data_IF_614669170019
#
_entry.id   IF_614669170019
#
_cell.length_a   1.000
_cell.length_b   1.000
_cell.length_c   1.000
_cell.angle_alpha   90.00
_cell.angle_beta   90.00
_cell.angle_gamma   90.00
#
_symmetry.space_group_name_H-M   'P 1'
#
loop_
_entity.id
_entity.type
_entity.pdbx_description
1 polymer ?
#
# COMPACT_ATOMS: atom_id res chain seq x y z
N UNK A 1 18.50 1.53 10.56
CA UNK A 1 17.17 1.38 11.61
C UNK A 1 15.55 0.58 10.72
N UNK A 2 15.02 0.12 11.62
CA UNK A 2 13.95 -0.71 10.62
C UNK A 2 12.88 -0.09 11.84
N UNK A 3 11.76 -0.70 11.54
CA UNK A 3 10.46 -0.59 11.90
C UNK A 3 9.40 -1.76 11.61
N UNK A 4 8.78 -2.35 12.82
CA UNK A 4 8.21 -3.29 12.27
C UNK A 4 6.72 -3.27 12.21
N UNK A 5 5.84 -3.53 11.16
CA UNK A 5 4.86 -3.95 10.53
C UNK A 5 3.88 -4.70 11.07
N UNK A 6 2.94 -4.63 11.96
CA UNK A 6 2.17 -6.01 12.49
C UNK A 6 0.75 -5.85 12.24
N UNK A 7 0.05 -7.29 11.48
CA UNK A 7 -1.05 -7.22 11.26
C UNK A 7 -2.16 -6.92 12.78
N UNK A 8 -3.48 -6.60 12.54
CA UNK A 8 -4.23 -5.93 13.19
C UNK A 8 -4.65 -7.27 14.37
N UNK A 9 -4.47 -8.27 14.10
CA UNK A 9 -4.76 -9.27 14.80
C UNK A 9 -3.17 -9.90 15.19
N UNK A 10 -2.12 -9.71 14.90
CA UNK A 10 -0.65 -9.66 15.37
C UNK A 10 -0.22 -11.35 14.74
N UNK A 11 -1.02 -12.16 14.09
CA UNK A 11 -0.98 -12.87 13.22
C UNK A 11 0.39 -12.74 11.94
N UNK A 12 0.87 -11.68 11.60
CA UNK A 12 1.38 -11.61 10.17
C UNK A 12 2.66 -10.23 10.70
N UNK A 13 3.94 -10.52 10.64
CA UNK A 13 4.87 -8.87 11.17
C UNK A 13 5.10 -8.80 10.00
N UNK A 14 5.86 -7.88 9.55
CA UNK A 14 6.89 -7.55 8.41
C UNK A 14 7.90 -6.23 9.13
N UNK A 15 9.01 -6.48 8.72
CA UNK A 15 10.29 -5.72 8.78
C UNK A 15 10.07 -4.73 7.51
N UNK A 16 11.03 -3.52 8.10
CA UNK A 16 10.67 -1.99 7.18
C UNK A 16 12.14 -1.35 7.27
N UNK A 17 12.88 -0.42 6.51
CA UNK A 17 13.51 -0.07 6.85
C UNK A 17 12.66 1.35 7.21
N UNK A 18 13.35 2.26 8.03
CA UNK A 18 12.58 4.07 8.07
C UNK A 18 13.58 4.89 7.27
N UNK A 19 14.73 4.35 7.24
CA UNK A 19 15.59 5.23 6.11
C UNK A 19 15.34 4.96 4.81
N UNK A 20 15.74 6.30 3.67
CA UNK A 20 15.25 5.97 2.41
C UNK A 20 13.46 5.22 2.32
N UNK A 21 12.92 6.10 3.07
CA UNK A 21 11.35 5.70 2.35
C UNK A 21 10.79 7.11 2.06
N UNK A 22 9.31 7.26 1.92
CA UNK A 22 8.91 8.69 2.08
C UNK A 22 7.19 8.61 2.53
N UNK A 23 6.84 9.34 2.93
CA UNK A 23 4.98 9.38 3.44
C UNK A 23 4.86 10.57 2.67
N UNK A 24 3.62 9.93 2.16
CA UNK A 24 2.63 10.40 1.33
C UNK A 24 0.69 10.00 1.93
N UNK A 25 0.27 10.56 1.49
CA UNK A 25 -1.67 9.76 1.59
C UNK A 25 -2.08 10.32 0.11
N UNK A 26 -2.54 9.06 0.20
CA UNK A 26 -3.24 8.98 -1.50
C UNK A 26 -4.81 9.24 -1.29
N UNK A 27 -5.68 10.22 -1.74
CA UNK A 27 -7.00 9.95 -1.92
C UNK A 27 -7.45 9.38 -3.06
N UNK A 28 -7.14 8.72 -3.94
CA UNK A 28 -8.10 8.34 -5.09
C UNK A 28 -9.36 6.94 -4.39
N UNK A 29 -10.22 6.92 -5.81
CA UNK A 29 -11.39 5.60 -5.42
C UNK A 29 -10.71 4.52 -4.91
N UNK A 30 -9.22 4.13 -6.08
CA UNK A 30 -9.10 2.93 -5.53
C UNK A 30 -8.24 2.55 -4.36
N UNK A 31 -7.80 3.73 -3.72
CA UNK A 31 -7.08 3.89 -2.53
C UNK A 31 -8.43 3.40 -1.08
N UNK A 32 -9.22 4.03 -1.20
CA UNK A 32 -10.79 4.00 -0.50
C UNK A 32 -11.26 2.74 -0.68
N UNK A 33 -11.71 2.04 -2.04
CA UNK A 33 -12.07 0.85 -2.55
C UNK A 33 -11.01 -0.48 -1.73
N UNK A 34 -10.11 -0.20 -2.10
CA UNK A 34 -9.02 -0.60 -1.20
C UNK A 34 -8.96 -0.75 0.26
N UNK A 35 -9.24 -0.02 1.21
CA UNK A 35 -9.35 0.34 2.61
C UNK A 35 -11.00 -0.70 2.56
N UNK A 36 -11.67 -0.52 2.03
CA UNK A 36 -13.31 -0.81 2.27
C UNK A 36 -13.34 -2.37 2.23
N UNK A 37 -12.12 -2.96 1.17
CA UNK A 37 -12.70 -4.53 0.97
C UNK A 37 -11.19 -4.86 1.96
N UNK A 38 -10.48 -4.12 2.90
CA UNK A 38 -9.52 -4.29 3.43
C UNK A 38 -9.35 -3.81 4.67
N UNK A 39 -9.75 -4.19 5.71
CA UNK A 39 -10.11 -3.54 6.98
C UNK A 39 -11.50 -2.63 7.01
N UNK A 40 -12.79 -2.74 6.33
CA UNK A 40 -13.38 -2.02 5.97
C UNK A 40 -13.43 -0.73 6.61
N UNK A 41 -12.57 0.26 5.78
CA UNK A 41 -12.51 1.17 5.90
C UNK A 41 -11.50 1.87 6.92
N UNK A 42 -10.73 1.06 8.15
CA UNK A 42 -10.36 1.72 9.30
C UNK A 42 -8.92 2.16 9.20
N UNK A 43 -8.48 1.88 7.65
CA UNK A 43 -7.25 2.54 7.51
C UNK A 43 -7.05 3.95 6.97
N UNK A 44 -7.95 4.61 6.67
CA UNK A 44 -8.78 5.76 5.77
C UNK A 44 -8.35 7.23 6.80
N UNK A 45 -7.86 8.38 6.75
CA UNK A 45 -7.93 9.46 7.24
C UNK A 45 -9.28 9.75 7.12
N UNK A 46 -9.19 10.93 8.03
CA UNK A 46 -11.32 11.37 7.76
C UNK A 46 -11.63 11.84 6.44
N UNK A 47 -10.64 12.12 5.22
CA UNK A 47 -11.25 12.57 3.81
C UNK A 47 -10.55 11.60 3.11
N UNK A 48 -10.60 10.11 3.57
CA UNK A 48 -10.87 8.99 2.43
C UNK A 48 -9.41 8.69 2.26
N UNK A 49 -8.56 9.66 2.73
CA UNK A 49 -6.84 9.18 2.69
C UNK A 49 -6.31 8.14 3.13
N UNK A 50 -5.75 7.44 1.99
CA UNK A 50 -4.72 6.18 2.54
C UNK A 50 -3.32 6.59 2.88
N UNK A 51 -2.65 6.98 4.19
CA UNK A 51 -2.00 7.03 4.42
C UNK A 51 -0.61 5.96 4.59
N UNK A 52 0.78 6.24 3.78
CA UNK A 52 1.26 5.05 3.16
C UNK A 52 2.74 5.70 3.08
N UNK A 53 3.78 4.79 3.57
CA UNK A 53 5.31 4.96 3.17
C UNK A 53 5.59 4.32 1.79
N UNK A 54 6.35 4.81 1.22
CA UNK A 54 6.76 4.76 -0.06
C UNK A 54 8.22 4.12 -0.18
N UNK A 55 8.41 2.89 -0.66
CA UNK A 55 9.60 1.62 -0.64
C UNK A 55 9.61 1.64 -2.16
N UNK A 56 10.93 0.04 -2.07
CA UNK A 56 10.78 -0.82 -3.12
C UNK A 56 10.47 -2.00 -2.40
N UNK A 57 10.08 -2.83 -2.92
CA UNK A 57 9.42 -4.36 -3.29
C UNK A 57 10.35 -5.36 -1.47
N UNK A 58 11.63 -5.05 -2.49
CA UNK A 58 12.72 -6.24 -2.04
C UNK A 58 13.38 -5.36 -0.50
N UNK A 59 12.67 -4.51 0.03
CA UNK A 59 12.90 -3.31 1.15
C UNK A 59 11.94 -4.06 2.81
N UNK A 60 11.34 -4.92 2.16
CA UNK A 60 9.77 -5.43 2.77
C UNK A 60 10.18 -6.96 3.23
N UNK A 61 10.58 -7.54 4.67
CA UNK A 61 11.11 -8.46 4.84
C UNK A 61 9.62 -9.11 5.51
N UNK A 62 9.08 -10.12 5.21
CA UNK A 62 8.05 -10.93 6.31
C UNK A 62 8.81 -11.36 7.54
N UNK A 63 8.47 -11.27 8.53
CA UNK A 63 9.05 -11.94 10.02
C UNK A 63 8.37 -13.18 10.50
N UNK A 64 6.78 -12.98 10.17
CA UNK A 64 5.82 -13.86 10.71
C UNK A 64 4.75 -13.88 9.84
N UNK A 65 4.21 -15.50 9.73
CA UNK A 65 3.06 -15.41 8.73
C UNK A 65 2.96 -15.29 7.60
N UNK A 66 3.93 -15.55 6.95
CA UNK A 66 3.72 -15.21 5.12
C UNK A 66 2.93 -16.13 4.43
N UNK A 67 2.25 -17.06 4.95
CA UNK A 67 1.33 -17.74 4.52
C UNK A 67 0.18 -17.23 4.56
N UNK A 68 -0.21 -16.18 5.43
CA UNK A 68 -1.71 -15.49 5.21
C UNK A 68 -1.54 -14.43 4.10
N UNK A 69 -0.30 -13.59 3.42
CA UNK A 69 -0.13 -13.26 2.29
C UNK A 69 -1.16 -13.33 1.51
N UNK A 70 -2.30 -12.69 1.09
CA UNK A 70 -2.70 -12.35 -0.30
C UNK A 70 -3.30 -11.35 -0.68
N UNK A 71 -3.34 -11.51 -2.02
CA UNK A 71 -3.35 -10.17 -3.04
C UNK A 71 -4.47 -10.23 -3.61
N UNK A 72 -4.84 -8.88 -4.35
CA UNK A 72 -5.98 -8.19 -5.57
C UNK A 72 -5.64 -7.18 -6.24
N UNK A 73 -6.61 -7.22 -7.80
CA UNK A 73 -6.51 -6.07 -8.34
C UNK A 73 -7.77 -5.58 -8.14
N UNK A 74 -8.10 -3.92 -8.66
CA UNK A 74 -9.14 -3.43 -9.05
C UNK A 74 -9.40 -3.18 -10.34
N UNK A 75 -8.76 -3.56 -11.10
CA UNK A 75 -7.86 -3.37 -12.25
C UNK A 75 -7.19 -3.64 -12.70
N UNK A 76 -7.25 -4.42 -14.47
CA UNK A 76 -5.55 -5.32 -15.11
C UNK A 76 -4.62 -4.61 -14.72
N UNK A 77 -4.61 -3.31 -15.27
CA UNK A 77 -3.52 -2.46 -15.10
C UNK A 77 -3.20 -1.94 -13.98
N UNK A 78 -3.98 -2.17 -12.95
CA UNK A 78 -4.06 -1.78 -11.18
C UNK A 78 -2.67 -1.98 -10.82
N UNK A 79 -2.37 -1.20 -9.48
CA UNK A 79 -1.10 -2.23 -8.65
C UNK A 79 -2.13 -3.43 -8.01
N UNK A 80 -1.02 -4.27 -7.71
CA UNK A 80 -1.56 -5.42 -6.75
C UNK A 80 -1.84 -5.00 -5.47
N UNK A 81 -2.18 -5.21 -4.51
CA UNK A 81 -2.73 -4.55 -3.30
C UNK A 81 -2.97 -6.13 -2.42
N UNK A 82 -1.74 -6.13 -1.63
CA UNK A 82 -1.74 -7.12 -0.69
C UNK A 82 -1.81 -6.54 0.75
N UNK A 83 -2.94 -7.99 1.27
CA UNK A 83 -3.30 -7.81 2.47
C UNK A 83 -2.82 -9.07 3.54
N UNK A 84 -3.36 -9.13 4.28
CA UNK A 84 -3.53 -10.67 5.08
C UNK A 84 -4.77 -10.89 5.37
N UNK A 85 -4.76 -12.59 5.20
CA UNK A 85 -5.77 -13.36 5.59
C UNK A 85 -6.34 -13.30 6.97
N UNK A 86 -5.63 -13.64 7.63
CA UNK A 86 -5.96 -13.72 8.95
C UNK A 86 -6.98 -12.76 9.74
N UNK A 87 -6.57 -11.54 9.32
CA UNK A 87 -7.67 -10.09 10.16
C UNK A 87 -8.01 -9.55 8.98
N UNK A 88 -7.97 -9.16 7.69
CA UNK A 88 -8.28 -8.50 6.41
C UNK A 88 -6.95 -7.18 6.42
N UNK A 89 -6.29 -7.22 6.94
CA UNK A 89 -5.16 -5.83 6.98
C UNK A 89 -4.61 -5.55 6.00
N UNK A 90 -4.90 -4.64 5.25
CA UNK A 90 -4.40 -4.27 4.35
C UNK A 90 -2.54 -3.38 4.62
N UNK A 91 -1.42 -4.43 3.56
CA UNK A 91 -0.27 -4.15 3.94
C UNK A 91 0.28 -3.07 3.25
N UNK A 92 0.29 -3.61 1.30
CA UNK A 92 1.40 -2.68 0.77
C UNK A 92 0.62 -2.76 -0.72
N UNK A 93 0.64 -1.76 -1.44
CA UNK A 93 0.81 -2.07 -2.82
C UNK A 93 1.76 -1.75 -3.40
N UNK A 94 1.43 -3.03 -4.47
CA UNK A 94 3.21 -3.04 -5.95
C UNK A 94 2.86 -3.15 -7.19
N UNK A 95 3.40 -2.32 -7.83
CA UNK A 95 3.49 -2.62 -9.36
C UNK A 95 3.59 -3.74 -9.75
N UNK A 96 2.73 -4.52 -10.93
CA UNK A 96 2.77 -5.55 -11.11
C UNK A 96 3.96 -6.15 -11.61
N UNK A 97 5.01 -5.15 -12.52
CA UNK A 97 6.29 -5.87 -13.12
C UNK A 97 6.65 -5.67 -11.57
N UNK A 98 7.97 -6.65 -11.19
CA UNK A 98 8.54 -6.68 -10.41
C UNK A 98 9.79 -5.95 -10.69
N UNK A 99 10.64 -5.46 -11.72
CA UNK A 99 11.32 -4.96 -12.49
C UNK A 99 10.82 -3.35 -11.48
N UNK A 100 10.27 -2.74 -11.49
CA UNK A 100 9.67 -1.66 -11.24
C UNK A 100 10.18 -1.48 -9.41
N UNK A 101 10.30 -0.48 -8.90
CA UNK A 101 11.10 0.20 -7.66
C UNK A 101 9.63 0.96 -6.87
N UNK A 102 8.57 0.44 -7.10
CA UNK A 102 7.65 0.74 -6.11
C UNK A 102 6.81 -0.28 -5.41
N UNK A 103 6.75 -0.16 -3.87
CA UNK A 103 6.01 -0.76 -2.77
C UNK A 103 5.82 0.02 -2.14
N UNK A 104 4.11 0.43 -1.88
CA UNK A 104 3.53 1.33 -0.72
C UNK A 104 3.07 0.51 0.68
N UNK A 105 3.43 1.11 1.91
CA UNK A 105 2.82 0.34 2.90
C UNK A 105 1.77 1.16 3.52
N UNK A 106 0.55 0.42 3.92
CA UNK A 106 0.02 1.22 4.85
C UNK A 106 0.41 2.00 6.74
N UNK A 107 0.58 2.50 6.99
CA UNK A 107 0.96 3.26 7.72
C UNK A 107 0.15 2.41 9.22
N UNK A 108 -0.84 1.81 9.13
CA UNK A 108 -1.57 1.38 10.11
C UNK A 108 -0.74 0.64 11.16
N UNK A 109 -0.12 -0.34 10.51
CA UNK A 109 0.30 -1.23 11.28
C UNK A 109 1.76 -1.43 11.89
N UNK A 110 1.93 0.37 11.78
CA UNK A 110 3.22 0.47 12.46
C UNK A 110 2.56 1.31 14.08
N UNK A 111 3.55 1.28 15.01
CA UNK A 111 3.33 1.43 16.38
C UNK A 111 3.41 2.91 16.55
N UNK A 112 4.67 3.42 15.82
CA UNK A 112 5.10 4.93 15.64
C UNK A 112 5.57 4.73 13.87
N UNK A 113 4.52 5.52 13.75
CA UNK A 113 4.54 6.28 12.32
C UNK A 113 5.36 7.67 11.69
N UNK A 114 6.03 7.96 12.81
CA UNK A 114 6.62 9.29 13.03
C UNK A 114 7.83 8.97 12.38
N UNK A 115 8.34 7.35 12.62
CA UNK A 115 9.91 7.32 12.16
C UNK A 115 10.12 7.29 10.58
N UNK A 116 9.31 7.29 9.85
CA UNK A 116 9.08 7.88 8.53
C UNK A 116 9.32 9.10 7.89
N UNK A 117 9.00 10.03 9.09
CA UNK A 117 8.80 11.27 8.63
C UNK A 117 7.60 12.11 8.71
N UNK A 118 7.77 12.91 7.51
CA UNK A 118 6.53 14.00 7.62
C UNK A 118 6.00 13.73 6.50
N UNK A 119 4.75 13.33 5.99
CA UNK A 119 3.84 13.18 5.09
C UNK A 119 4.34 14.55 3.86
N UNK A 120 5.22 13.80 2.93
CA UNK A 120 5.77 14.94 1.85
C UNK A 120 5.27 15.11 0.51
N UNK A 121 4.09 13.82 0.19
CA UNK A 121 3.19 14.12 -0.81
C UNK A 121 1.44 14.29 -0.26
N UNK A 122 0.54 14.69 -0.98
CA UNK A 122 -0.67 14.24 -0.80
C UNK A 122 -1.55 14.34 -1.93
N UNK A 123 -1.74 13.09 -2.81
CA UNK A 123 -1.99 12.81 -3.92
C UNK A 123 -3.58 12.50 -4.35
N UNK A 124 -4.37 12.93 -5.69
CA UNK A 124 -5.31 12.50 -5.92
C UNK A 124 -6.41 13.56 -5.04
N UNK A 125 -6.20 14.16 -4.49
CA UNK A 125 -6.94 15.02 -3.37
C UNK A 125 -8.37 15.83 -3.80
N UNK A 126 -8.42 15.56 -5.33
CA UNK A 126 -9.72 15.89 -6.29
C UNK A 126 -10.87 14.91 -5.32
N UNK A 127 -10.53 13.87 -5.20
CA UNK A 127 -11.35 12.79 -4.99
C UNK A 127 -11.61 12.41 -3.45
N UNK A 128 -11.32 13.00 -2.90
CA UNK A 128 -11.22 12.98 -1.27
C UNK A 128 -12.24 13.11 -1.06
N UNK A 129 -13.07 12.83 0.04
CA UNK A 129 -14.41 12.62 0.87
C UNK A 129 -14.51 13.78 1.39
N UNK A 130 -13.31 14.62 1.79
CA UNK A 130 -13.87 15.75 1.95
C UNK A 130 -12.58 16.84 1.68
N UNK A 131 -12.66 18.39 2.52
CA UNK A 131 -11.98 19.30 1.63
C UNK A 131 -9.99 18.75 2.40
N UNK A 132 -9.59 18.73 1.84
CA UNK A 132 -7.91 18.16 2.56
C UNK A 132 -7.21 19.97 2.07
N UNK A 133 -6.86 20.32 3.59
CA UNK A 133 -6.50 21.70 4.16
C UNK A 133 -5.30 21.77 3.38
N UNK A 134 -3.99 20.55 4.03
CA UNK A 134 -2.91 20.16 4.22
C UNK A 134 -2.36 20.71 3.00
N UNK A 135 -1.39 20.95 2.64
CA UNK A 135 -0.12 21.22 1.31
C UNK A 135 -0.31 19.44 0.77
N UNK A 136 0.08 19.95 -0.61
CA UNK A 136 0.08 18.75 -1.86
C UNK A 136 1.51 18.32 -1.31
N UNK A 137 2.42 19.41 -1.32
CA UNK A 137 4.06 18.74 -1.38
C UNK A 137 4.33 18.43 -3.02
N UNK A 138 5.28 17.64 -3.16
CA UNK A 138 5.71 17.83 -4.50
C UNK A 138 6.10 16.41 -4.80
N UNK A 139 5.29 15.97 -6.08
CA UNK A 139 5.28 14.93 -6.79
C UNK A 139 6.62 14.78 -7.28
N UNK A 140 7.27 15.24 -7.94
CA UNK A 140 8.42 15.28 -9.12
C UNK A 140 9.77 14.80 -8.27
N UNK A 141 9.46 15.56 -7.45
CA UNK A 141 10.95 15.04 -5.82
C UNK A 141 10.52 13.65 -5.29
N UNK A 142 9.46 13.33 -5.13
CA UNK A 142 8.59 11.83 -4.30
C UNK A 142 8.86 10.93 -5.29
N UNK A 143 8.67 11.09 -6.87
CA UNK A 143 8.78 10.39 -7.87
C UNK A 143 10.41 10.01 -8.20
N UNK A 144 11.26 11.29 -7.81
CA UNK A 144 12.88 10.84 -7.93
C UNK A 144 13.54 10.86 -7.30
N UNK A 145 12.72 10.60 -5.84
CA UNK A 145 13.04 9.51 -4.65
C UNK A 145 12.79 8.50 -4.93
N UNK A 146 11.48 7.97 -5.15
CA UNK A 146 11.32 6.13 -5.40
C UNK A 146 12.35 5.60 -6.85
N UNK A 147 12.43 6.41 -7.67
CA UNK A 147 13.41 6.19 -8.62
C UNK A 147 15.31 5.86 -8.50
N UNK A 148 15.39 6.61 -7.51
CA UNK A 148 17.08 6.48 -6.92
C UNK A 148 17.01 4.99 -5.75
N UNK A 149 15.74 4.89 -5.26
CA UNK A 149 15.65 3.71 -4.05
C UNK A 149 15.90 2.56 -5.00
N UNK A 150 15.11 2.43 -6.01
CA UNK A 150 15.10 1.28 -7.46
C UNK A 150 16.11 0.60 -7.95
N UNK A 151 17.15 2.12 -8.51
CA UNK A 151 18.44 1.93 -8.76
C UNK A 151 19.41 1.08 -7.81
N UNK A 152 19.00 2.29 -6.71
CA UNK A 152 20.30 1.25 -5.60
C UNK A 152 19.50 -0.21 -5.23
N UNK A 153 18.36 -0.66 -5.73
CA UNK A 153 17.54 -1.89 -4.99
C UNK A 153 17.97 -2.66 -6.19
N UNK A 154 18.11 -2.13 -7.02
CA UNK A 154 18.89 -3.36 -9.01
C UNK A 154 20.35 -3.43 -8.27
N UNK A 155 21.36 -2.56 -8.42
CA UNK A 155 22.83 -2.61 -7.57
C UNK A 155 22.74 -3.48 -6.56
N UNK A 156 22.05 -3.41 -5.85
CA UNK A 156 22.31 -4.18 -4.56
C UNK A 156 21.74 -5.48 -4.93
N UNK A 157 20.78 -6.42 -6.23
CA UNK A 157 20.44 -7.06 -6.11
C UNK A 157 19.07 -7.41 -5.31
N UNK A 158 18.82 -6.79 -4.03
CA UNK A 158 17.40 -6.83 -3.23
C UNK A 158 16.32 -6.43 -3.96
N UNK A 159 16.08 -6.29 -5.29
CA UNK A 159 14.91 -5.99 -5.99
C UNK A 159 14.23 -7.69 -5.59
N UNK A 160 15.22 -8.99 -5.78
CA UNK A 160 14.94 -10.13 -5.89
C UNK A 160 14.68 -10.65 -4.53
N UNK A 161 15.18 -10.44 -3.23
CA UNK A 161 14.56 -10.49 -1.85
C UNK A 161 12.85 -10.15 -1.66
N UNK A 162 12.24 -9.75 -2.57
CA UNK A 162 10.45 -9.22 -2.34
C UNK A 162 9.95 -11.06 -1.62
N UNK A 163 8.60 -10.21 -0.59
CA UNK A 163 7.96 -11.36 -0.17
C UNK A 163 6.55 -11.63 -1.20
N UNK A 164 6.66 -10.33 -2.51
CA UNK A 164 5.18 -10.41 -2.89
C UNK A 164 5.81 -10.94 -4.22
N UNK A 165 6.63 -11.47 -4.83
CA UNK A 165 6.92 -12.11 -5.88
C UNK A 165 7.80 -13.26 -5.84
N UNK A 166 7.55 -14.54 -6.57
CA UNK A 166 8.62 -15.54 -6.38
C UNK A 166 9.28 -15.30 -7.35
N UNK A 167 10.45 -16.09 -7.58
CA UNK A 167 11.87 -16.38 -8.27
C UNK A 167 11.75 -15.64 -10.35
N UNK A 168 10.68 -16.69 -9.99
CA UNK A 168 9.53 -16.60 -11.59
C UNK A 168 9.29 -15.17 -11.68
N UNK A 169 8.99 -13.94 -10.92
CA UNK A 169 8.52 -13.14 -11.31
C UNK A 169 7.33 -12.99 -10.93
N UNK A 170 6.30 -13.92 -10.49
CA UNK A 170 4.88 -14.01 -10.71
C UNK A 170 4.81 -13.71 -8.95
N UNK A 171 3.33 -13.11 -8.61
CA UNK A 171 2.90 -12.62 -7.70
C UNK A 171 3.23 -13.94 -6.54
N UNK A 172 3.23 -13.79 -5.33
CA UNK A 172 3.46 -15.11 -4.48
C UNK A 172 2.24 -15.79 -4.47
N UNK A 173 1.40 -14.88 -4.41
CA UNK A 173 -0.11 -15.31 -3.68
C UNK A 173 -1.12 -14.85 -5.37
N UNK A 174 -2.33 -15.87 -5.29
CA UNK A 174 -2.99 -16.00 -6.65
C UNK A 174 -3.71 -14.47 -5.97
N UNK A 175 -3.77 -13.88 -7.73
CA UNK A 175 -4.66 -12.45 -7.79
C UNK A 175 -5.80 -12.63 -7.69
N UNK A 176 -6.28 -12.47 -6.53
CA UNK A 176 -8.47 -12.14 -7.17
C UNK A 176 -8.61 -10.52 -7.50
N UNK A 177 -9.76 -10.90 -8.13
CA UNK A 177 -10.77 -9.48 -8.44
C UNK A 177 -11.68 -9.37 -7.84
N UNK A 178 -12.62 -8.43 -7.56
CA UNK A 178 -13.47 -8.22 -6.76
C UNK A 178 -14.65 -8.94 -7.28
N UNK A 179 -15.66 -9.30 -6.39
CA UNK A 179 -17.04 -9.52 -7.59
C UNK A 179 -17.57 -8.90 -7.77
N UNK A 180 -19.04 -8.85 -8.26
CA UNK A 180 -19.73 -7.51 -8.80
C UNK A 180 -20.46 -6.81 -7.77
N UNK A 181 -20.86 -7.82 -6.93
CA UNK A 181 -21.06 -6.92 -5.06
C UNK A 181 -20.12 -6.39 -4.47
N UNK A 182 -19.04 -7.08 -4.37
CA UNK A 182 -17.72 -6.11 -3.68
C UNK A 182 -17.72 -4.82 -4.15
N UNK A 183 -17.70 -4.75 -5.84
CA UNK A 183 -17.52 -3.82 -6.52
C UNK A 183 -18.51 -2.29 -6.47
N UNK A 184 -19.72 -2.86 -6.35
CA UNK A 184 -20.93 -1.89 -6.08
C UNK A 184 -21.04 -1.66 -4.57
N UNK A 185 -20.18 -2.55 -3.96
CA UNK A 185 -19.99 -1.87 -2.35
C UNK A 185 -18.72 -0.72 -2.06
N UNK A 186 -17.91 -1.14 -2.65
CA UNK A 186 -16.64 -0.32 -2.50
C UNK A 186 -16.32 0.79 -3.71
N UNK A 187 -17.24 1.43 -4.58
CA UNK A 187 -17.30 1.98 -5.61
C UNK A 187 -19.42 2.87 -5.57
N UNK A 188 -19.52 3.15 -4.34
CA UNK A 188 -21.02 3.53 -4.22
C UNK A 188 -21.25 4.79 -5.25
N UNK A 189 -22.01 4.35 -6.27
CA UNK A 189 -22.66 5.56 -7.19
C UNK A 189 -23.47 6.76 -5.59
N UNK A 190 -23.76 8.13 -6.09
CA UNK A 190 -24.62 8.65 -5.55
C UNK A 190 -26.32 8.08 -5.62
N UNK A 191 -26.69 7.20 -6.13
CA UNK A 191 -27.41 6.62 -6.26
C UNK A 191 -27.87 5.69 -5.19
N UNK A 192 -26.44 5.33 -4.77
CA UNK A 192 -26.43 4.02 -4.05
C UNK A 192 -26.34 4.02 -2.33
N UNK A 193 -27.10 5.32 -1.80
CA UNK A 193 -26.31 6.04 -0.58
C UNK A 193 -28.06 6.43 -0.02
N UNK A 194 -29.24 5.92 -0.83
CA UNK A 194 -30.72 6.14 -0.59
C UNK A 194 -31.76 5.06 -0.26
N UNK A 195 -30.58 3.92 0.35
CA UNK A 195 -31.40 2.52 0.34
C UNK A 195 -31.26 2.31 1.57
#
# INVERSE_FOLDING_TARGET
>A
MSATWTCDCGETSATIPTKGTGRAVCYCRDCQAFALLAADGRSLDAAGGSDLILTTPGAVTITKGDENLRCLRLSDKGPIRWYTACCGAPMSNVLGNPKLPYASLTTRGFKDQSKFGPVRLRTNRKEATQRVTQPKGSLPRTILSVIRRGLTSRITGKYRTSPFFNPDGKPSSDIRSPTAEERARIYPTEDNQLT
#
